data_IF_395801496504
#
_entry.id   IF_395801496504
#
_cell.length_a   1.000
_cell.length_b   1.000
_cell.length_c   1.000
_cell.angle_alpha   90.00
_cell.angle_beta   90.00
_cell.angle_gamma   90.00
#
_symmetry.space_group_name_H-M   'P 1'
#
loop_
_entity.id
_entity.type
_entity.pdbx_description
1 polymer ?
#
# COMPACT_ATOMS: atom_id res chain seq x y z
N UNK A 1 13.10 -16.23 -16.25
CA UNK A 1 11.80 -16.43 -15.42
C UNK A 1 11.88 -15.30 -14.42
N UNK A 2 10.85 -15.04 -14.22
CA UNK A 2 10.63 -13.70 -13.77
C UNK A 2 10.57 -13.92 -12.13
N UNK A 3 11.42 -13.56 -11.31
CA UNK A 3 11.15 -13.86 -9.87
C UNK A 3 9.90 -13.28 -9.18
N UNK A 4 8.93 -13.67 -8.90
CA UNK A 4 7.51 -12.96 -7.98
C UNK A 4 8.27 -12.99 -6.69
N UNK A 5 8.46 -12.22 -6.28
CA UNK A 5 9.31 -11.57 -5.19
C UNK A 5 7.81 -11.91 -4.29
N UNK A 6 8.04 -12.89 -3.19
CA UNK A 6 7.02 -13.59 -2.28
C UNK A 6 7.51 -12.39 -1.05
N UNK A 7 6.46 -11.87 -0.19
CA UNK A 7 6.69 -11.27 0.88
C UNK A 7 5.65 -10.50 1.40
N UNK A 8 5.62 -10.12 2.65
CA UNK A 8 4.22 -10.05 3.52
C UNK A 8 4.11 -8.27 3.28
N UNK A 9 2.93 -7.84 2.96
CA UNK A 9 2.15 -6.75 2.78
C UNK A 9 1.54 -6.02 4.07
N UNK A 10 2.40 -5.45 4.50
CA UNK A 10 1.38 -4.75 6.07
C UNK A 10 0.87 -3.25 5.69
N UNK A 11 -0.71 -3.28 5.45
CA UNK A 11 -1.34 -1.91 4.99
C UNK A 11 -1.94 -1.51 6.56
N UNK A 12 -1.47 -0.37 6.73
CA UNK A 12 -1.75 0.66 8.18
C UNK A 12 -2.79 1.28 7.75
N UNK A 13 -3.83 1.74 7.99
CA UNK A 13 -4.91 2.98 7.34
C UNK A 13 -4.60 3.39 8.82
N UNK A 14 -4.22 4.69 8.69
CA UNK A 14 -4.15 5.63 9.71
C UNK A 14 -5.06 6.93 9.62
N UNK A 15 -5.50 7.41 9.02
CA UNK A 15 -7.02 8.13 8.87
C UNK A 15 -7.92 8.17 7.83
N UNK A 16 -9.15 8.66 7.67
CA UNK A 16 -9.68 8.85 6.46
C UNK A 16 -10.06 10.76 6.89
N UNK A 17 -10.02 11.83 6.17
CA UNK A 17 -10.21 12.90 6.19
C UNK A 17 -11.32 13.59 5.20
N UNK A 18 -11.76 14.73 5.51
CA UNK A 18 -13.03 15.19 4.82
C UNK A 18 -13.84 14.24 4.03
N UNK A 19 -14.36 13.13 4.63
CA UNK A 19 -15.17 11.66 4.04
C UNK A 19 -16.56 12.26 3.87
N UNK A 20 -17.35 12.05 3.01
CA UNK A 20 -18.46 12.23 2.82
C UNK A 20 -19.60 12.28 3.57
N UNK A 21 -20.57 12.49 3.38
CA UNK A 21 -21.39 12.46 4.73
C UNK A 21 -22.56 11.67 4.60
N UNK A 22 -22.87 10.69 4.88
CA UNK A 22 -23.74 9.29 4.07
C UNK A 22 -25.45 9.15 4.86
N UNK A 23 -25.14 9.60 6.07
CA UNK A 23 -26.62 9.70 6.85
C UNK A 23 -26.68 11.40 7.16
N UNK A 24 -27.78 11.85 8.03
CA UNK A 24 -28.45 13.01 8.28
C UNK A 24 -27.51 14.06 9.00
N UNK A 25 -26.13 13.98 9.44
CA UNK A 25 -24.65 14.35 10.13
C UNK A 25 -23.62 13.94 9.65
N UNK A 26 -23.77 12.67 9.29
CA UNK A 26 -22.66 11.73 9.75
C UNK A 26 -22.42 11.12 8.75
N UNK A 27 -20.98 9.69 8.87
CA UNK A 27 -21.05 8.78 8.63
C UNK A 27 -20.49 7.34 9.54
N UNK A 28 -20.53 5.81 9.37
CA UNK A 28 -19.94 5.13 10.18
C UNK A 28 -18.78 4.30 9.38
N UNK A 29 -17.75 5.21 8.62
CA UNK A 29 -17.09 4.62 7.62
C UNK A 29 -16.15 3.58 8.01
N UNK A 30 -15.70 2.80 7.82
CA UNK A 30 -14.94 1.37 7.54
C UNK A 30 -13.98 1.25 6.21
N UNK A 31 -12.78 0.99 6.28
CA UNK A 31 -12.43 0.65 4.78
C UNK A 31 -12.26 -1.47 4.69
N UNK A 32 -12.13 -1.27 3.10
CA UNK A 32 -12.01 -2.98 2.61
C UNK A 32 -11.15 -2.55 1.66
N UNK A 33 -9.70 -3.35 2.14
CA UNK A 33 -8.48 -3.08 1.30
C UNK A 33 -8.53 -4.97 0.38
N UNK A 34 -8.43 -4.57 -0.17
CA UNK A 34 -8.06 -5.16 -1.70
C UNK A 34 -6.58 -5.73 -2.48
N UNK A 35 -6.23 -6.95 -2.54
CA UNK A 35 -5.33 -6.74 -3.18
C UNK A 35 -4.95 -8.41 -4.42
N UNK A 36 -5.26 -7.72 -5.46
CA UNK A 36 -5.14 -8.38 -6.78
C UNK A 36 -6.84 -9.19 -6.56
N UNK A 37 -6.94 -10.48 -6.37
CA UNK A 37 -8.37 -10.97 -6.35
C UNK A 37 -8.80 -11.26 -4.98
N UNK A 38 -7.57 -11.07 -3.96
CA UNK A 38 -7.78 -10.77 -2.68
C UNK A 38 -8.46 -10.25 -1.75
N UNK A 39 -9.89 -10.36 -1.79
CA UNK A 39 -11.05 -9.65 -0.53
C UNK A 39 -11.08 -10.11 0.59
N UNK A 40 -10.46 -9.11 2.02
CA UNK A 40 -11.00 -9.17 3.27
C UNK A 40 -12.20 -8.95 3.57
N UNK A 41 -12.93 -9.16 3.77
CA UNK A 41 -14.29 -8.50 4.42
C UNK A 41 -14.59 -8.53 5.95
N UNK A 42 -14.81 -7.82 6.83
CA UNK A 42 -15.34 -7.76 7.62
C UNK A 42 -16.43 -7.85 7.91
N UNK A 43 -17.38 -8.41 8.92
CA UNK A 43 -18.98 -8.60 8.87
C UNK A 43 -19.52 -7.72 9.50
N UNK A 44 -20.70 -6.99 9.65
CA UNK A 44 -21.19 -6.36 10.31
C UNK A 44 -22.74 -6.43 9.98
N UNK A 45 -23.75 -5.97 10.62
CA UNK A 45 -25.49 -6.60 10.87
C UNK A 45 -26.62 -5.57 10.24
N UNK A 46 -27.19 -6.14 8.88
CA UNK A 46 -27.89 -5.30 8.09
C UNK A 46 -28.41 -4.38 7.63
N UNK A 47 -27.76 -3.81 6.55
CA UNK A 47 -28.16 -3.25 5.70
C UNK A 47 -27.42 -3.21 4.56
N UNK A 48 -27.95 -2.62 3.19
CA UNK A 48 -26.69 -2.50 2.49
C UNK A 48 -26.00 -0.99 2.83
N UNK A 49 -24.38 -1.01 2.78
CA UNK A 49 -24.02 0.34 3.28
C UNK A 49 -23.43 0.93 1.73
N UNK A 50 -23.88 2.31 2.32
CA UNK A 50 -23.17 3.62 1.05
C UNK A 50 -22.03 3.60 0.99
N UNK A 51 -21.96 3.50 -0.47
CA UNK A 51 -20.58 3.32 -1.02
C UNK A 51 -19.88 4.69 -0.76
N UNK A 52 -18.89 5.04 -0.03
CA UNK A 52 -17.93 6.20 0.41
C UNK A 52 -16.72 6.39 -0.46
N UNK A 53 -16.89 6.11 -1.72
CA UNK A 53 -15.50 6.02 -2.57
C UNK A 53 -14.72 5.09 -2.60
N UNK A 54 -13.68 5.11 -3.35
CA UNK A 54 -12.54 3.83 -3.44
C UNK A 54 -11.17 5.06 -4.02
N UNK A 55 -10.05 3.84 -3.65
CA UNK A 55 -9.06 4.36 -4.15
C UNK A 55 -7.93 3.11 -4.42
N UNK A 56 -7.15 3.61 -5.30
CA UNK A 56 -5.83 2.14 -5.98
C UNK A 56 -4.62 2.67 -5.33
N UNK A 57 -3.58 2.20 -5.30
CA UNK A 57 -2.13 2.62 -4.93
C UNK A 57 -1.61 0.88 -5.54
N UNK A 58 -0.72 1.31 -6.34
CA UNK A 58 0.20 1.07 -7.48
C UNK A 58 1.51 0.07 -6.09
N UNK A 59 1.39 -0.98 -6.32
CA UNK A 59 2.54 -1.78 -5.70
C UNK A 59 3.63 -2.15 -6.46
N UNK A 60 3.68 -1.91 -7.90
CA UNK A 60 5.45 -2.16 -8.55
C UNK A 60 6.33 -1.06 -8.14
N UNK A 61 6.21 0.09 -7.47
CA UNK A 61 6.87 1.23 -6.87
C UNK A 61 7.59 0.33 -5.85
N UNK A 62 6.80 -0.53 -5.06
CA UNK A 62 7.25 -0.95 -3.64
C UNK A 62 8.11 -2.92 -4.10
N UNK A 63 7.53 -3.02 -4.98
CA UNK A 63 8.61 -4.31 -5.88
C UNK A 63 9.72 -3.79 -6.30
N UNK A 64 9.40 -3.16 -7.28
CA UNK A 64 10.94 -2.55 -7.79
C UNK A 64 11.98 -1.71 -6.41
N UNK A 65 11.47 -1.35 -5.35
CA UNK A 65 12.61 -0.82 -4.55
C UNK A 65 12.97 -2.05 -3.46
N UNK A 66 12.53 -2.95 -3.48
CA UNK A 66 12.57 -4.50 -2.88
C UNK A 66 13.73 -5.06 -3.38
N UNK A 67 13.49 -5.08 -5.81
CA UNK A 67 14.86 -5.42 -5.85
C UNK A 67 16.26 -4.51 -5.77
N UNK A 68 15.90 -3.18 -6.27
CA UNK A 68 16.96 -2.21 -5.41
C UNK A 68 17.48 -2.57 -4.10
N UNK A 69 16.56 -2.82 -3.10
CA UNK A 69 17.75 -2.88 -1.73
C UNK A 69 18.34 -4.43 -1.76
N UNK A 70 17.68 -5.22 -2.77
CA UNK A 70 18.76 -6.53 -2.84
C UNK A 70 19.99 -6.58 -3.53
N UNK A 71 19.68 -5.45 -4.20
CA UNK A 71 20.97 -5.61 -5.67
C UNK A 71 22.15 -4.11 -4.87
N UNK A 72 21.45 -3.58 -3.58
CA UNK A 72 22.26 -2.62 -2.96
C UNK A 72 22.94 -3.44 -1.94
N UNK A 73 22.52 -4.45 -1.60
CA UNK A 73 22.86 -5.39 -0.24
C UNK A 73 22.49 -4.40 0.98
N UNK A 74 21.41 -3.76 1.09
CA UNK A 74 21.30 -2.70 2.12
C UNK A 74 20.40 -3.63 3.60
N UNK A 75 21.11 -3.42 4.26
CA UNK A 75 21.19 -4.80 5.65
C UNK A 75 20.88 -3.54 7.10
N UNK A 76 21.11 -2.33 6.38
CA UNK A 76 20.78 -1.30 7.90
C UNK A 76 21.16 -0.05 7.18
N UNK A 77 20.47 0.92 8.24
CA UNK A 77 20.11 2.42 8.05
C UNK A 77 19.16 2.79 7.44
N UNK A 78 18.52 4.28 7.08
CA UNK A 78 17.87 4.90 6.55
C UNK A 78 18.24 4.69 5.45
N UNK A 79 17.40 4.43 3.98
CA UNK A 79 17.77 5.09 2.74
C UNK A 79 16.42 4.94 1.75
N UNK A 80 16.19 6.14 1.10
CA UNK A 80 15.36 6.07 0.07
C UNK A 80 15.56 5.80 -1.07
N UNK A 81 14.66 4.68 -1.32
CA UNK A 81 14.65 4.10 -2.70
C UNK A 81 13.97 4.84 -3.86
N UNK A 82 13.03 4.77 -3.74
CA UNK A 82 12.20 5.62 -4.89
C UNK A 82 10.83 7.23 -4.14
N UNK A 83 10.64 7.63 -5.38
CA UNK A 83 9.66 8.45 -4.74
C UNK A 83 8.57 8.86 -6.19
N UNK A 84 6.88 8.77 -5.66
CA UNK A 84 6.09 8.39 -6.56
C UNK A 84 5.39 9.48 -6.40
N UNK A 85 5.29 10.45 -7.75
CA UNK A 85 4.31 12.25 -7.66
C UNK A 85 3.00 11.75 -8.00
N UNK A 86 2.08 12.32 -7.97
CA UNK A 86 0.58 12.29 -8.35
C UNK A 86 0.97 12.57 -9.92
N UNK A 87 -0.17 12.08 -10.53
CA UNK A 87 -0.92 11.87 -11.62
C UNK A 87 -2.34 11.38 -12.55
N UNK A 88 -2.50 11.84 -13.70
CA UNK A 88 -3.80 11.59 -13.87
C UNK A 88 -4.11 10.17 -13.97
N UNK A 89 -3.37 9.14 -13.54
CA UNK A 89 -3.71 7.74 -13.60
C UNK A 89 -3.25 7.03 -11.92
N UNK A 90 -3.25 7.86 -11.40
CA UNK A 90 -3.31 7.65 -9.85
C UNK A 90 -3.59 8.02 -8.49
N UNK A 91 -4.50 7.89 -7.75
CA UNK A 91 -4.73 8.49 -6.55
C UNK A 91 -4.24 9.12 -5.73
N UNK A 92 -2.80 9.36 -5.97
CA UNK A 92 -2.09 10.03 -4.68
C UNK A 92 -2.45 11.68 -4.93
N UNK A 93 -2.59 12.08 -3.15
CA UNK A 93 -2.52 13.72 -3.24
C UNK A 93 -1.45 14.39 -3.43
N UNK A 94 -0.44 13.84 -3.24
CA UNK A 94 0.91 14.02 -2.70
C UNK A 94 2.12 13.51 -3.31
N UNK A 95 2.86 13.72 -3.40
CA UNK A 95 4.42 12.61 -3.57
C UNK A 95 4.16 11.86 -2.71
N UNK A 96 4.60 10.37 -2.34
CA UNK A 96 4.96 9.51 -1.92
C UNK A 96 6.34 8.94 -1.91
N UNK A 97 7.13 8.90 -0.75
CA UNK A 97 8.75 8.40 -0.74
C UNK A 97 8.37 6.90 0.13
N UNK A 98 8.99 6.60 -1.12
CA UNK A 98 9.86 4.72 -0.60
C UNK A 98 11.06 4.60 -0.09
N UNK A 99 10.81 4.68 1.25
CA UNK A 99 12.06 4.31 2.56
C UNK A 99 12.70 2.79 3.00
N UNK A 100 13.73 2.48 2.30
CA UNK A 100 14.06 1.57 3.49
C UNK A 100 14.66 2.04 5.08
N UNK A 101 14.44 1.34 5.77
CA UNK A 101 13.85 1.58 7.60
C UNK A 101 14.01 0.34 8.26
N UNK A 102 15.08 0.06 9.06
CA UNK A 102 14.57 -1.19 9.83
C UNK A 102 14.81 -2.43 9.37
N UNK A 103 15.50 -2.95 7.93
CA UNK A 103 14.61 -4.23 7.77
C UNK A 103 13.65 -4.43 6.83
N UNK A 104 12.74 -2.95 6.33
CA UNK A 104 11.27 -2.97 6.07
C UNK A 104 11.73 -1.93 5.31
N UNK A 105 10.82 -1.93 3.79
CA UNK A 105 10.25 -1.01 3.20
C UNK A 105 9.36 -0.69 3.20
N UNK A 106 8.90 0.54 3.48
CA UNK A 106 7.65 1.68 3.99
C UNK A 106 7.64 3.33 2.74
N UNK A 107 5.90 3.14 2.54
CA UNK A 107 5.62 4.04 1.65
C UNK A 107 4.54 4.65 2.32
N UNK A 108 4.58 6.00 3.01
CA UNK A 108 3.23 6.64 3.16
C UNK A 108 2.58 7.26 2.02
N UNK A 109 1.54 7.29 1.89
CA UNK A 109 0.74 7.88 0.74
C UNK A 109 -1.09 8.47 1.19
N UNK A 110 -0.88 9.93 0.75
CA UNK A 110 -2.01 9.96 1.05
C UNK A 110 -3.14 9.86 -0.32
N UNK A 111 -4.01 9.25 -0.02
CA UNK A 111 -4.67 8.85 -1.40
C UNK A 111 -6.40 9.78 -1.34
N UNK A 112 -6.88 10.41 -2.50
CA UNK A 112 -8.08 11.02 -2.89
C UNK A 112 -8.76 9.63 -3.21
N UNK A 113 -10.45 9.84 -2.78
CA UNK A 113 -11.11 8.89 -2.93
C UNK A 113 -11.82 8.92 -4.63
N UNK A 114 -11.82 8.27 -5.23
CA UNK A 114 -12.74 8.64 -6.59
C UNK A 114 -14.35 8.14 -5.83
N UNK A 115 -15.20 8.29 -7.19
CA UNK A 115 -16.82 8.08 -7.68
C UNK A 115 -17.14 8.49 -6.03
N UNK A 116 -16.48 9.84 -5.45
CA UNK A 116 -17.11 11.06 -4.14
C UNK A 116 -16.94 12.16 -4.52
N UNK A 117 -17.78 12.95 -4.03
CA UNK A 117 -17.31 13.94 -3.73
C UNK A 117 -16.56 14.44 -2.21
N UNK A 118 -15.98 13.98 -1.72
CA UNK A 118 -15.38 14.70 -0.81
C UNK A 118 -14.68 13.12 -0.22
N UNK A 119 -13.35 13.04 -0.14
CA UNK A 119 -12.22 12.23 1.25
C UNK A 119 -11.20 11.63 0.54
N UNK A 120 -10.29 11.69 2.13
CA UNK A 120 -8.81 11.32 1.90
C UNK A 120 -8.49 10.40 2.65
N UNK A 121 -8.05 9.53 1.94
CA UNK A 121 -7.53 8.41 2.97
C UNK A 121 -5.56 8.52 2.92
N UNK A 122 -5.39 8.65 4.27
CA UNK A 122 -4.14 8.34 4.94
C UNK A 122 -3.44 6.72 4.84
N UNK A 123 -2.36 6.21 4.37
CA UNK A 123 -2.38 5.03 4.21
C UNK A 123 -0.77 4.60 4.48
N UNK A 124 0.04 3.93 5.43
CA UNK A 124 1.20 3.46 5.43
C UNK A 124 1.31 1.89 4.60
N UNK A 125 2.12 1.92 3.87
CA UNK A 125 2.26 0.27 3.32
C UNK A 125 3.68 -0.41 3.47
N UNK A 126 3.82 -0.94 4.47
CA UNK A 126 5.08 -2.06 4.62
C UNK A 126 4.91 -3.21 3.88
N UNK A 127 6.39 -3.29 3.40
CA UNK A 127 6.73 -4.92 2.37
C UNK A 127 7.59 -5.05 3.07
N UNK A 128 7.81 -6.56 3.29
CA UNK A 128 8.72 -7.11 4.63
C UNK A 128 9.33 -8.38 3.37
N UNK A 129 10.49 -8.70 2.73
CA UNK A 129 10.78 -9.97 2.24
C UNK A 129 10.23 -11.11 3.10
N UNK A 130 10.30 -12.04 2.42
CA UNK A 130 10.01 -13.52 2.63
C UNK A 130 11.44 -14.00 2.67
N UNK A 131 12.02 -14.11 4.03
CA UNK A 131 13.18 -14.97 3.88
C UNK A 131 13.94 -16.17 3.18
N UNK A 132 12.85 -16.48 2.62
CA UNK A 132 12.92 -17.96 1.95
C UNK A 132 13.13 -17.43 0.27
N UNK A 133 13.37 -15.95 -0.09
CA UNK A 133 13.69 -15.74 -1.37
C UNK A 133 15.02 -14.94 -1.75
N UNK A 134 16.23 -15.74 -0.67
CA UNK A 134 17.35 -15.70 -0.72
C UNK A 134 17.51 -17.25 -1.74
N UNK A 135 18.34 -16.74 -3.08
CA UNK A 135 18.41 -18.10 -3.86
C UNK A 135 19.61 -18.99 -3.37
N UNK A 136 19.04 -19.96 -3.87
CA UNK A 136 19.77 -21.48 -3.35
C UNK A 136 21.64 -21.58 -3.88
N UNK A 137 22.07 -21.68 -3.19
CA UNK A 137 23.83 -21.57 -3.56
C UNK A 137 23.79 -22.55 -4.78
N UNK A 138 24.11 -22.02 -5.87
CA UNK A 138 24.20 -22.95 -7.24
C UNK A 138 25.12 -24.13 -7.07
N UNK A 139 25.34 -25.48 -6.61
CA UNK A 139 26.52 -26.13 -6.81
C UNK A 139 27.20 -25.83 -7.77
N UNK A 140 28.42 -25.51 -7.97
CA UNK A 140 29.24 -25.46 -9.32
C UNK A 140 29.47 -27.07 -9.41
N UNK A 141 29.57 -27.58 -10.26
CA UNK A 141 30.01 -29.33 -10.56
C UNK A 141 30.78 -29.20 -11.26
#
# INVERSE_FOLDING_TARGET
MEEVAAGLLKVIIVQGKNLVIRDFTSSDPYVVVKVGNQEVFDRDRFKSDDKMGHAFLDLQPLLSASKLKRALQLTSGETKLRKVAPDCDNCLLASSCITYVNGEIVMDACLRLCDVESGELYVTIKWIDHPSSAAAPVKKA
#
